data_IF_083606074407
#
_entry.id   IF_083606074407
#
_cell.length_a   1.000
_cell.length_b   1.000
_cell.length_c   1.000
_cell.angle_alpha   90.00
_cell.angle_beta   90.00
_cell.angle_gamma   90.00
#
_symmetry.space_group_name_H-M   'P 1'
#
loop_
_entity.id
_entity.type
_entity.pdbx_description
1 polymer ?
#
# COMPACT_ATOMS: atom_id res chain seq x y z
N UNK A 1 5.20 -0.16 -17.04
CA UNK A 1 4.71 -1.16 -15.94
C UNK A 1 4.27 -2.21 -16.64
N UNK A 2 4.67 -3.47 -16.06
CA UNK A 2 4.24 -4.68 -17.18
C UNK A 2 3.25 -5.24 -17.63
N UNK A 3 2.23 -4.81 -17.16
CA UNK A 3 0.43 -5.10 -17.47
C UNK A 3 0.49 -4.72 -18.73
N UNK A 4 0.60 -2.87 -18.76
CA UNK A 4 0.53 -2.25 -19.74
C UNK A 4 1.63 -2.03 -20.82
N UNK A 5 2.74 -2.35 -20.78
CA UNK A 5 3.82 -2.59 -21.47
C UNK A 5 3.64 -4.03 -22.25
N UNK A 6 3.24 -5.24 -21.75
CA UNK A 6 2.40 -6.30 -22.41
C UNK A 6 1.51 -5.50 -23.47
N UNK A 7 0.46 -4.97 -22.71
CA UNK A 7 -0.64 -4.54 -23.40
C UNK A 7 -0.30 -3.80 -25.10
N UNK A 8 0.66 -2.83 -24.58
CA UNK A 8 1.46 -2.30 -26.09
C UNK A 8 2.00 -2.83 -27.14
N UNK A 9 2.85 -3.97 -26.36
CA UNK A 9 3.12 -4.92 -27.72
C UNK A 9 1.99 -5.77 -27.88
N UNK A 10 1.28 -6.46 -27.71
CA UNK A 10 -0.17 -7.21 -28.20
C UNK A 10 -0.65 -6.14 -28.95
N UNK A 11 -1.04 -5.00 -28.86
CA UNK A 11 -1.58 -3.66 -29.63
C UNK A 11 -0.62 -3.66 -30.96
N UNK A 12 0.64 -3.35 -30.69
CA UNK A 12 2.04 -3.26 -31.89
C UNK A 12 1.82 -4.63 -32.53
N UNK A 13 1.65 -6.19 -31.81
CA UNK A 13 1.33 -6.98 -32.66
C UNK A 13 0.26 -7.08 -33.56
N UNK A 14 -0.53 -6.29 -33.71
CA UNK A 14 -1.92 -6.48 -34.43
C UNK A 14 -2.86 -7.68 -33.55
N UNK A 15 -3.19 -7.99 -32.44
CA UNK A 15 -3.42 -8.11 -31.44
C UNK A 15 -5.12 -7.73 -30.97
N UNK A 16 -5.22 -6.26 -31.62
CA UNK A 16 -6.38 -5.26 -31.17
C UNK A 16 -7.70 -6.43 -31.12
N UNK A 17 -8.58 -6.34 -30.02
CA UNK A 17 -9.67 -6.99 -29.86
C UNK A 17 -9.61 -8.79 -30.25
N UNK A 18 -8.34 -9.26 -30.06
CA UNK A 18 -7.92 -10.67 -29.83
C UNK A 18 -7.42 -11.05 -28.92
N UNK A 19 -6.48 -10.30 -28.27
CA UNK A 19 -5.91 -10.62 -26.88
C UNK A 19 -6.67 -9.33 -25.68
N UNK A 20 -6.34 -9.71 -24.25
CA UNK A 20 -6.34 -9.34 -22.80
C UNK A 20 -4.97 -9.31 -22.01
N UNK A 21 -4.33 -7.91 -21.51
CA UNK A 21 -3.66 -7.85 -21.02
C UNK A 21 -4.33 -7.10 -19.15
N UNK A 22 -3.50 -7.53 -18.13
CA UNK A 22 -3.93 -7.42 -16.66
C UNK A 22 -2.73 -7.13 -16.03
N UNK A 23 -2.85 -6.04 -15.19
CA UNK A 23 -1.65 -5.59 -14.29
C UNK A 23 -2.14 -5.50 -12.59
N UNK A 24 -0.90 -5.10 -12.13
CA UNK A 24 -1.20 -5.30 -10.51
C UNK A 24 -0.62 -3.92 -10.38
N UNK A 25 -0.88 -3.32 -9.03
CA UNK A 25 0.11 -2.35 -8.42
C UNK A 25 -1.26 -1.02 -8.67
N UNK A 26 -2.08 -0.76 -9.62
CA UNK A 26 -2.65 0.59 -10.11
C UNK A 26 -1.59 1.32 -10.18
N UNK A 27 -0.44 1.32 -11.31
CA UNK A 27 0.44 2.40 -11.76
C UNK A 27 0.00 3.64 -12.41
N UNK A 28 0.44 4.89 -12.09
CA UNK A 28 -0.09 6.11 -12.97
C UNK A 28 -0.37 5.37 -14.42
N UNK A 29 0.44 4.58 -14.88
CA UNK A 29 0.14 4.43 -16.51
C UNK A 29 -1.10 3.53 -16.74
N UNK A 30 -1.17 2.49 -15.83
CA UNK A 30 -2.38 1.79 -15.56
C UNK A 30 -4.00 2.87 -15.43
N UNK A 31 -3.74 3.63 -14.88
CA UNK A 31 -4.81 4.60 -14.38
C UNK A 31 -4.84 5.43 -15.62
N UNK A 32 -4.06 5.77 -16.65
CA UNK A 32 -4.08 6.61 -17.66
C UNK A 32 -4.59 5.71 -18.33
N UNK A 33 -3.85 4.57 -18.90
CA UNK A 33 -4.81 3.72 -20.02
C UNK A 33 -6.32 3.51 -19.66
N UNK A 34 -6.34 2.80 -18.59
CA UNK A 34 -8.11 3.02 -18.16
C UNK A 34 -8.96 3.98 -17.99
N UNK A 35 -8.60 5.52 -18.21
CA UNK A 35 -9.28 6.71 -18.22
C UNK A 35 -9.26 7.19 -19.53
N UNK A 36 -7.95 6.57 -20.17
CA UNK A 36 -7.78 7.30 -21.31
C UNK A 36 -8.57 6.54 -23.13
N UNK A 37 -8.57 5.35 -23.02
CA UNK A 37 -8.62 4.29 -23.99
C UNK A 37 -10.02 3.79 -23.36
N UNK A 38 -10.48 3.65 -24.70
CA UNK A 38 -11.78 2.44 -24.64
C UNK A 38 -11.54 0.93 -24.68
N UNK A 39 -11.70 -0.07 -24.87
CA UNK A 39 -11.70 -1.42 -24.90
C UNK A 39 -11.61 -1.58 -26.59
N UNK A 40 -12.14 -0.62 -27.34
CA UNK A 40 -11.67 -0.72 -28.89
C UNK A 40 -10.48 -0.15 -29.26
N UNK A 41 -9.99 0.52 -28.25
CA UNK A 41 -8.74 0.85 -28.22
C UNK A 41 -7.02 0.37 -27.24
N UNK A 42 -7.76 -0.15 -26.27
CA UNK A 42 -6.94 -1.10 -25.91
C UNK A 42 -7.21 -2.40 -25.30
N UNK A 43 -5.88 -2.86 -25.43
CA UNK A 43 -5.95 -4.30 -24.66
C UNK A 43 -5.50 -4.48 -22.83
N UNK A 44 -5.29 -3.77 -22.34
CA UNK A 44 -5.40 -3.70 -21.23
C UNK A 44 -6.55 -3.30 -20.68
N UNK A 45 -6.77 -4.47 -19.88
CA UNK A 45 -8.63 -4.39 -19.47
C UNK A 45 -8.33 -3.87 -18.05
N UNK A 46 -7.62 -4.47 -17.00
CA UNK A 46 -7.76 -4.13 -15.64
C UNK A 46 -6.36 -4.37 -15.10
N UNK A 47 -6.60 -3.23 -13.53
CA UNK A 47 -5.08 -3.71 -12.44
C UNK A 47 -5.87 -3.65 -11.14
N UNK A 48 -4.70 -4.75 -10.75
CA UNK A 48 -5.29 -5.30 -9.15
C UNK A 48 -4.67 -4.41 -8.20
N UNK A 49 -5.20 -3.35 -7.52
CA UNK A 49 -4.52 -2.17 -6.31
C UNK A 49 -4.52 -2.76 -5.17
N UNK A 50 -3.67 -1.99 -4.34
CA UNK A 50 -3.38 -2.69 -3.34
C UNK A 50 -3.03 -1.44 -2.13
N UNK A 51 -3.40 0.08 -2.54
CA UNK A 51 -3.47 0.81 -1.83
C UNK A 51 -2.32 1.20 -0.60
N UNK A 52 -1.24 1.54 -1.40
CA UNK A 52 0.11 1.85 -0.24
C UNK A 52 -0.73 2.95 0.82
N UNK A 53 -1.52 4.11 0.16
CA UNK A 53 -1.77 5.07 1.11
C UNK A 53 -2.78 4.87 1.98
N UNK A 54 -2.95 3.31 2.24
CA UNK A 54 -3.59 3.17 3.55
C UNK A 54 -2.97 2.18 4.38
N UNK A 55 -1.93 1.85 4.36
CA UNK A 55 -1.22 0.79 5.32
C UNK A 55 -1.04 1.37 6.80
N UNK A 56 -0.68 2.78 6.92
CA UNK A 56 -0.56 3.62 8.36
C UNK A 56 -1.41 3.08 8.87
N UNK A 57 -3.13 3.36 8.51
CA UNK A 57 -4.42 3.42 9.13
C UNK A 57 -4.88 2.39 10.00
N UNK A 58 -3.98 0.91 9.28
CA UNK A 58 -4.57 -0.24 9.88
C UNK A 58 -3.16 -0.92 10.36
N UNK A 59 -1.89 -0.65 10.32
CA UNK A 59 -0.32 -0.85 11.02
C UNK A 59 -0.22 -0.69 12.12
N UNK A 60 -0.21 0.85 12.16
CA UNK A 60 -0.23 1.83 13.04
C UNK A 60 -1.05 1.37 14.65
N UNK A 61 -2.60 1.50 14.28
CA UNK A 61 -3.37 1.40 15.40
C UNK A 61 -3.28 0.41 15.83
N UNK A 62 -2.81 -0.97 14.83
CA UNK A 62 -2.85 -2.75 15.40
C UNK A 62 -1.62 -2.80 16.32
N UNK A 63 -0.65 -2.24 16.18
CA UNK A 63 1.20 -2.38 17.27
C UNK A 63 0.28 -1.51 18.28
N UNK A 64 -0.14 -0.10 18.11
CA UNK A 64 -0.79 0.39 19.19
C UNK A 64 -1.04 -0.42 20.15
N UNK A 65 -2.70 -0.92 19.59
CA UNK A 65 -3.34 -2.04 20.16
C UNK A 65 -2.83 -2.87 20.96
N UNK A 66 -1.90 -3.66 20.23
CA UNK A 66 -0.70 -5.06 21.09
C UNK A 66 0.05 -4.16 21.79
N UNK A 67 0.56 -3.00 21.72
CA UNK A 67 1.57 -2.42 22.92
C UNK A 67 0.69 -2.13 23.75
N UNK A 68 -0.87 -1.48 24.20
CA UNK A 68 -1.88 -1.50 24.74
C UNK A 68 -1.93 -2.48 25.31
N UNK A 69 -1.85 -3.88 25.31
CA UNK A 69 -2.78 -5.06 25.87
C UNK A 69 -3.85 -5.54 25.56
N UNK A 70 -4.17 -5.08 23.98
CA UNK A 70 -5.53 -4.98 23.53
C UNK A 70 -5.02 -6.27 22.53
N UNK A 71 -6.28 -6.74 22.35
CA UNK A 71 -6.73 -8.24 21.48
C UNK A 71 -6.39 -7.56 19.81
N UNK A 72 -5.86 -7.85 19.13
CA UNK A 72 -5.91 -7.70 17.53
C UNK A 72 -5.85 -9.44 17.16
N UNK A 73 -6.53 -8.98 15.75
CA UNK A 73 -6.38 -10.38 14.99
C UNK A 73 -5.30 -11.06 14.43
N UNK A 74 -5.39 -12.33 14.52
CA UNK A 74 -3.67 -12.72 13.81
C UNK A 74 -3.20 -12.25 12.61
N UNK A 75 -4.35 -11.87 11.70
CA UNK A 75 -4.01 -11.80 10.04
C UNK A 75 -4.96 -9.98 10.16
N UNK A 76 -4.45 -9.40 9.52
CA UNK A 76 -5.19 -8.24 8.84
C UNK A 76 -4.59 -8.32 7.62
N UNK A 77 -6.15 -8.46 6.89
CA UNK A 77 -5.68 -8.75 5.47
C UNK A 77 -6.22 -7.47 4.82
N UNK A 78 -5.46 -6.70 3.96
CA UNK A 78 -5.66 -5.35 3.58
C UNK A 78 -6.76 -5.82 1.75
N UNK A 79 -7.67 -5.30 1.46
CA UNK A 79 -8.53 -5.40 0.83
C UNK A 79 -7.78 -4.75 -0.23
N UNK A 80 -7.92 -5.29 -1.55
CA UNK A 80 -7.62 -5.08 -2.87
C UNK A 80 -9.10 -5.20 -3.61
N UNK A 81 -8.53 -4.37 -4.97
CA UNK A 81 -9.92 -3.94 -5.74
C UNK A 81 -9.42 -4.41 -7.54
N UNK A 82 -10.20 -4.54 -8.26
CA UNK A 82 -9.73 -4.50 -9.61
C UNK A 82 -10.38 -2.76 -10.16
N UNK A 83 -9.34 -2.79 -10.46
CA UNK A 83 -9.66 -0.86 -11.13
C UNK A 83 -9.39 -1.43 -12.49
N UNK A 84 -10.79 -1.03 -13.07
CA UNK A 84 -11.17 -1.38 -14.27
C UNK A 84 -11.95 0.27 -14.69
N UNK A 85 -12.14 0.42 -16.36
CA UNK A 85 -12.67 1.05 -16.99
C UNK A 85 -14.16 1.93 -16.49
N UNK A 86 -14.27 1.52 -15.52
CA UNK A 86 -15.98 1.17 -14.96
C UNK A 86 -15.90 2.19 -13.25
N UNK A 87 -14.86 1.96 -13.07
CA UNK A 87 -14.48 2.39 -11.43
C UNK A 87 -13.63 2.78 -11.36
N UNK A 88 -12.35 3.25 -12.31
CA UNK A 88 -11.00 3.98 -12.42
C UNK A 88 -11.19 5.48 -11.51
N UNK A 89 -12.41 5.97 -11.72
CA UNK A 89 -12.79 7.41 -11.30
C UNK A 89 -13.11 7.45 -9.57
N UNK A 90 -14.33 6.08 -9.64
CA UNK A 90 -14.63 6.05 -7.96
C UNK A 90 -13.47 5.70 -6.87
N UNK A 91 -12.50 4.52 -7.45
CA UNK A 91 -11.45 3.85 -6.90
C UNK A 91 -10.36 5.01 -6.97
N UNK A 92 -10.18 5.83 -7.57
CA UNK A 92 -8.98 6.83 -7.86
C UNK A 92 -9.76 7.98 -8.19
N UNK A 93 -10.14 8.86 -7.65
CA UNK A 93 -10.78 10.31 -8.21
C UNK A 93 -9.34 11.06 -8.58
N UNK A 94 -9.09 11.60 -9.48
CA UNK A 94 -8.15 12.43 -10.07
C UNK A 94 -7.70 13.36 -9.21
N UNK A 95 -7.23 13.15 -7.99
CA UNK A 95 -6.20 14.26 -7.53
C UNK A 95 -5.87 13.85 -5.91
N UNK A 96 -7.00 13.08 -5.13
CA UNK A 96 -6.88 12.42 -3.50
C UNK A 96 -7.44 11.52 -3.36
N UNK A 97 -7.43 10.75 -2.84
CA UNK A 97 -8.25 9.21 -2.73
C UNK A 97 -9.16 8.97 -1.59
N UNK A 98 -10.16 9.06 -1.42
CA UNK A 98 -10.92 8.87 -0.33
C UNK A 98 -10.80 7.63 0.34
N UNK A 99 -10.06 7.76 1.88
CA UNK A 99 -9.65 6.63 2.01
C UNK A 99 -10.34 6.02 2.91
N UNK A 100 -11.98 6.22 2.70
CA UNK A 100 -13.29 5.52 3.40
C UNK A 100 -14.00 3.78 2.79
N UNK A 101 -12.99 3.68 2.19
CA UNK A 101 -13.90 2.63 0.87
C UNK A 101 -13.15 0.91 1.93
N UNK A 102 -14.10 0.81 2.26
CA UNK A 102 -14.70 -0.95 2.54
C UNK A 102 -14.30 -1.44 4.16
N UNK A 103 -14.73 -1.20 5.08
CA UNK A 103 -14.95 -1.76 6.20
C UNK A 103 -15.91 -3.04 5.87
N UNK A 104 -15.52 -4.63 6.20
CA UNK A 104 -16.58 -5.19 6.19
C UNK A 104 -16.97 -5.98 7.68
N UNK A 105 -18.09 -5.98 8.08
CA UNK A 105 -18.60 -5.46 9.15
C UNK A 105 -18.40 -6.71 10.56
N UNK A 106 -17.73 -6.97 10.18
CA UNK A 106 -17.25 -8.29 11.26
C UNK A 106 -15.16 -8.42 11.63
N UNK A 107 -14.77 -7.52 11.16
CA UNK A 107 -13.30 -7.22 11.39
C UNK A 107 -12.75 -6.77 12.26
N UNK A 108 -11.63 -6.32 12.96
CA UNK A 108 -11.31 -5.86 13.42
C UNK A 108 -10.88 -4.51 13.14
N UNK A 109 -11.60 -3.03 13.41
CA UNK A 109 -11.67 -1.72 13.21
C UNK A 109 -10.31 -0.90 13.96
N UNK A 110 -9.68 -0.97 13.02
CA UNK A 110 -8.60 -0.45 13.49
C UNK A 110 -9.04 1.60 13.72
N UNK A 111 -8.64 1.80 14.76
CA UNK A 111 -9.14 3.01 15.29
C UNK A 111 -7.65 3.91 15.83
N UNK A 112 -7.68 5.03 14.32
CA UNK A 112 -6.55 6.16 14.88
C UNK A 112 -6.92 7.04 16.17
N UNK A 113 -6.12 7.06 16.67
CA UNK A 113 -6.61 7.57 17.93
C UNK A 113 -5.29 8.07 18.87
N UNK A 114 -4.87 9.25 19.72
CA UNK A 114 -4.13 9.14 20.68
C UNK A 114 -3.59 7.84 21.27
N UNK A 115 -2.25 7.44 21.43
CA UNK A 115 -1.52 6.67 21.94
C UNK A 115 -1.75 7.12 23.10
N UNK A 116 -1.75 5.92 24.62
CA UNK A 116 -1.84 6.23 25.88
C UNK A 116 -0.31 6.17 26.21
N UNK A 117 0.31 6.60 25.56
CA UNK A 117 2.12 6.68 25.81
C UNK A 117 3.13 6.85 25.01
N UNK A 118 4.38 7.31 25.00
CA UNK A 118 4.96 7.97 24.41
C UNK A 118 5.56 6.40 23.47
N UNK A 119 5.13 5.61 22.76
CA UNK A 119 5.31 4.65 22.15
C UNK A 119 6.23 5.10 20.69
N UNK A 120 7.13 3.84 20.58
CA UNK A 120 8.65 4.04 19.67
C UNK A 120 8.20 2.83 18.49
N UNK A 121 7.96 3.15 17.23
CA UNK A 121 7.63 1.74 16.22
C UNK A 121 9.01 1.87 15.34
N UNK A 122 9.77 0.69 15.28
CA UNK A 122 10.11 0.08 14.07
C UNK A 122 9.47 0.01 12.92
N UNK A 123 10.26 1.25 11.80
CA UNK A 123 9.40 0.58 10.34
C UNK A 123 11.04 0.34 9.40
N UNK A 124 11.01 -0.75 9.36
CA UNK A 124 11.66 -1.30 8.05
C UNK A 124 11.01 -1.62 6.50
N UNK A 125 11.71 0.25 5.69
CA UNK A 125 11.05 -0.29 4.40
C UNK A 125 11.90 -1.26 3.61
N UNK A 126 11.14 -1.96 2.51
CA UNK A 126 11.51 -2.87 1.78
C UNK A 126 12.66 -1.99 0.88
N UNK A 127 12.15 -0.95 0.14
CA UNK A 127 13.04 -0.39 -0.96
C UNK A 127 12.81 0.95 -1.26
N UNK A 128 13.30 2.30 -0.14
CA UNK A 128 13.08 3.47 -0.92
C UNK A 128 13.52 4.22 -1.57
N UNK A 129 12.48 5.31 -1.98
CA UNK A 129 12.53 6.03 -3.46
C UNK A 129 12.16 5.52 -4.86
N UNK A 130 10.63 4.47 -4.28
CA UNK A 130 9.93 4.14 -5.44
C UNK A 130 8.81 4.60 -5.22
N UNK A 131 7.69 5.22 -5.63
CA UNK A 131 6.70 5.74 -5.87
C UNK A 131 5.87 4.94 -4.42
N UNK A 132 5.30 3.53 -4.72
CA UNK A 132 4.91 2.65 -3.80
C UNK A 132 5.19 2.96 -2.45
N UNK A 133 6.34 2.57 -2.22
CA UNK A 133 6.94 2.36 -1.19
C UNK A 133 6.89 3.82 0.05
N UNK A 134 7.20 4.77 -1.14
CA UNK A 134 7.31 6.35 -0.86
C UNK A 134 6.11 6.55 -0.16
N UNK A 135 4.64 5.96 -0.99
CA UNK A 135 3.23 6.24 -0.20
C UNK A 135 2.89 5.25 1.07
N UNK A 136 3.68 4.21 1.19
CA UNK A 136 3.53 3.50 2.33
C UNK A 136 4.17 3.94 3.50
N UNK A 137 5.56 4.89 3.40
CA UNK A 137 6.14 5.39 4.20
C UNK A 137 5.23 6.67 5.01
N UNK A 138 4.85 7.60 3.68
CA UNK A 138 3.83 8.66 4.16
C UNK A 138 2.60 8.56 4.70
N UNK A 139 2.43 7.38 4.33
CA UNK A 139 1.02 7.11 5.23
C UNK A 139 1.11 6.54 6.66
N UNK A 140 2.25 6.01 6.97
CA UNK A 140 2.87 5.18 8.22
C UNK A 140 3.02 6.14 9.28
N UNK A 141 3.93 7.64 8.66
CA UNK A 141 4.63 8.62 8.88
C UNK A 141 3.07 9.61 9.53
N UNK A 142 2.44 10.32 8.57
CA UNK A 142 1.40 10.74 8.77
C UNK A 142 -0.14 9.86 9.56
N UNK A 143 -0.46 8.77 9.68
CA UNK A 143 -0.60 8.31 11.12
C UNK A 143 0.07 8.37 12.53
N UNK A 144 0.93 7.76 12.55
CA UNK A 144 1.86 7.33 13.34
C UNK A 144 2.00 9.49 14.27
N UNK A 145 2.16 10.19 13.43
CA UNK A 145 2.27 11.73 13.74
C UNK A 145 0.70 11.40 14.58
N UNK A 146 -0.41 11.29 13.87
CA UNK A 146 -2.02 11.93 14.37
C UNK A 146 -2.18 10.97 16.17
N UNK A 147 -1.19 10.06 15.74
CA UNK A 147 -1.58 8.89 17.24
C UNK A 147 -0.27 9.13 18.33
N UNK A 148 0.44 10.19 17.86
CA UNK A 148 1.52 10.65 19.02
C UNK A 148 2.64 9.49 19.06
N UNK A 149 2.88 9.05 17.78
CA UNK A 149 3.63 7.40 18.04
C UNK A 149 5.17 7.89 17.06
N UNK A 150 6.52 7.83 17.69
CA UNK A 150 7.52 7.80 17.17
C UNK A 150 7.57 7.02 16.13
N UNK A 151 8.56 6.92 14.73
CA UNK A 151 8.44 6.03 13.81
C UNK A 151 10.04 5.92 13.82
N UNK A 152 10.82 5.02 13.67
CA UNK A 152 12.54 4.63 13.59
C UNK A 152 12.29 3.91 12.78
N UNK A 153 12.98 4.70 11.57
CA UNK A 153 12.81 4.14 10.26
C UNK A 153 14.35 3.92 9.61
N UNK A 154 14.09 2.30 9.10
CA UNK A 154 15.38 1.65 8.50
C UNK A 154 15.00 1.32 7.38
N UNK A 155 15.57 1.77 5.65
CA UNK A 155 15.60 1.45 4.37
C UNK A 155 16.32 0.07 4.47
N UNK A 156 15.50 -1.22 4.33
CA UNK A 156 16.51 -2.30 3.79
C UNK A 156 16.85 -2.23 2.27
N UNK A 157 16.46 -1.70 1.44
CA UNK A 157 17.13 -1.38 0.21
C UNK A 157 16.95 -2.44 -0.68
N UNK A 158 16.02 -3.16 -0.48
CA UNK A 158 15.72 -4.82 -0.97
C UNK A 158 16.83 -5.74 -0.86
N UNK A 159 17.40 -5.61 0.66
CA UNK A 159 19.20 -6.45 0.61
C UNK A 159 19.19 -7.32 1.89
N UNK A 160 19.41 -8.04 1.72
CA UNK A 160 19.26 -9.62 2.63
C UNK A 160 19.51 -9.32 4.16
N UNK A 161 21.13 -8.48 3.71
CA UNK A 161 22.08 -8.62 4.58
C UNK A 161 21.22 -7.38 5.54
N UNK A 162 21.00 -6.18 4.70
CA UNK A 162 20.53 -4.78 5.24
C UNK A 162 19.34 -5.14 6.46
N UNK A 163 18.45 -6.05 5.71
CA UNK A 163 17.46 -6.26 6.51
C UNK A 163 17.44 -7.12 7.72
N UNK A 164 18.46 -7.44 7.68
CA UNK A 164 18.63 -8.20 8.88
C UNK A 164 19.54 -6.84 10.16
N UNK A 165 20.19 -6.28 9.72
CA UNK A 165 20.86 -5.09 9.88
C UNK A 165 20.07 -3.81 10.48
N UNK A 166 18.92 -3.69 9.70
CA UNK A 166 17.80 -2.78 10.25
C UNK A 166 17.24 -3.43 11.37
N UNK A 167 17.10 -5.06 11.10
CA UNK A 167 16.29 -5.64 12.41
C UNK A 167 17.23 -5.68 13.55
N UNK A 168 18.34 -5.55 13.83
CA UNK A 168 18.93 -5.75 14.95
C UNK A 168 19.56 -4.12 15.04
N UNK A 169 19.23 -3.12 14.72
CA UNK A 169 19.07 -1.73 14.95
C UNK A 169 17.94 -1.35 15.75
N UNK A 170 17.03 -1.54 15.42
CA UNK A 170 15.35 -1.96 15.73
C UNK A 170 15.31 -2.17 16.83
N UNK A 171 15.92 -3.14 17.60
CA UNK A 171 15.82 -3.74 18.14
C UNK A 171 16.77 -2.72 19.48
N UNK A 172 18.23 -2.34 19.16
CA UNK A 172 19.26 -1.81 19.93
C UNK A 172 18.42 -0.04 20.27
N UNK A 173 17.29 0.08 19.28
CA UNK A 173 16.62 1.51 19.98
C UNK A 173 15.92 1.22 20.88
N UNK A 174 15.45 -0.52 21.05
CA UNK A 174 14.17 -0.25 21.82
C UNK A 174 12.92 -0.07 21.74
N UNK A 175 12.54 -0.22 20.25
CA UNK A 175 11.62 -0.14 19.61
C UNK A 175 10.27 -0.89 20.47
N UNK A 176 9.27 -0.09 20.69
CA UNK A 176 8.11 -1.11 21.29
C UNK A 176 7.39 -1.87 20.39
N UNK A 177 7.41 -2.12 19.23
CA UNK A 177 6.76 -2.93 18.30
C UNK A 177 7.63 -2.53 16.82
N UNK A 178 7.59 -3.74 15.81
CA UNK A 178 7.91 -3.25 14.54
C UNK A 178 6.76 -3.50 13.26
N UNK A 179 7.32 -3.20 11.72
CA UNK A 179 6.91 -3.15 11.07
C UNK A 179 7.95 -3.42 9.99
N UNK A 180 7.73 -4.77 9.44
CA UNK A 180 8.64 -4.92 8.39
C UNK A 180 7.97 -5.28 7.06
N UNK A 181 8.32 -4.76 5.39
CA UNK A 181 8.37 -5.08 4.68
C UNK A 181 9.04 -5.66 3.43
#
# INVERSE_FOLDING_TARGET
QPGVDCALALEQSGYLGHAAAVGTGASTEALVDLRGRSDDESVFKATISYFPERYGTYLVPAIVDLIEGKTVPERLIPSVSPVTRDNVEELYPGGELDETAMADEDEYEAVIRAASGPFRIGYGDGLSGIPFTDSVTDNINAVAEEMGVEIVYCDNAYDQEKTVECSNLLVTQEVDGVIFA
#
